data_IF_582526567075
#
_entry.id   IF_582526567075
#
_cell.length_a   1.000
_cell.length_b   1.000
_cell.length_c   1.000
_cell.angle_alpha   90.00
_cell.angle_beta   90.00
_cell.angle_gamma   90.00
#
_symmetry.space_group_name_H-M   'P 1'
#
loop_
_entity.id
_entity.type
_entity.pdbx_description
1 polymer ?
#
# COMPACT_ATOMS: atom_id res chain seq x y z
N UNK A 1 17.83 -9.95 -7.86
CA UNK A 1 17.14 -9.75 -6.44
C UNK A 1 16.18 -8.73 -6.42
N UNK A 2 14.84 -9.03 -5.46
CA UNK A 2 14.08 -8.20 -5.07
C UNK A 2 13.92 -7.66 -3.75
N UNK A 3 13.62 -6.17 -3.98
CA UNK A 3 14.63 -5.35 -2.94
C UNK A 3 12.87 -5.26 -1.87
N UNK A 4 12.55 -5.45 -0.82
CA UNK A 4 11.47 -5.35 -0.55
C UNK A 4 11.41 -3.73 0.24
N UNK A 5 10.15 -3.02 0.00
CA UNK A 5 10.46 -2.00 0.93
C UNK A 5 9.30 -1.65 2.02
N UNK A 6 8.27 -0.84 2.43
CA UNK A 6 7.33 -1.43 3.40
C UNK A 6 6.68 -2.73 3.96
N UNK A 7 6.04 -2.84 4.72
CA UNK A 7 5.44 -3.60 4.94
C UNK A 7 3.79 -3.03 5.70
N UNK A 8 2.69 -3.60 5.60
CA UNK A 8 1.52 -3.09 6.26
C UNK A 8 0.56 -4.18 6.43
N UNK A 9 0.40 -4.30 7.89
CA UNK A 9 -1.06 -5.28 8.32
C UNK A 9 -2.19 -5.13 7.36
N UNK A 10 -3.52 -5.94 7.35
CA UNK A 10 -4.41 -5.96 6.84
C UNK A 10 -5.25 -6.58 8.03
N UNK A 11 -5.55 -5.81 9.27
CA UNK A 11 -6.18 -6.34 10.64
C UNK A 11 -7.60 -7.10 10.03
N UNK A 12 -8.16 -6.83 9.01
CA UNK A 12 -9.26 -6.79 8.62
C UNK A 12 -9.93 -8.77 7.64
N UNK A 13 -8.17 -8.70 6.71
CA UNK A 13 -8.43 -9.96 5.69
C UNK A 13 -7.11 -11.01 6.28
N UNK A 14 -6.76 -10.57 7.74
CA UNK A 14 -5.55 -11.21 8.32
C UNK A 14 -4.34 -11.52 7.56
N UNK A 15 -3.93 -10.19 7.16
CA UNK A 15 -2.80 -10.32 5.70
C UNK A 15 -1.62 -9.64 6.03
N UNK A 16 -0.33 -9.74 5.86
CA UNK A 16 0.83 -8.78 6.11
C UNK A 16 1.03 -8.36 4.37
N UNK A 17 1.22 -6.88 4.23
CA UNK A 17 1.47 -7.12 2.73
C UNK A 17 2.77 -6.56 2.34
N UNK A 18 3.50 -6.50 1.32
CA UNK A 18 4.75 -5.54 1.51
C UNK A 18 4.93 -5.46 -0.06
N UNK A 19 5.61 -3.75 -0.41
CA UNK A 19 6.22 -3.63 -1.24
C UNK A 19 7.37 -4.07 -1.96
N UNK A 20 7.67 -3.83 -2.91
CA UNK A 20 8.42 -4.57 -3.96
C UNK A 20 8.83 -3.10 -4.52
N UNK A 21 10.52 -2.42 -4.06
CA UNK A 21 10.82 -1.24 -4.76
C UNK A 21 11.11 -1.76 -6.14
N UNK A 22 12.02 -2.83 -6.26
CA UNK A 22 12.10 -3.70 -7.69
C UNK A 22 10.92 -4.19 -7.99
N UNK A 23 10.46 -4.07 -9.49
CA UNK A 23 9.02 -4.90 -10.25
C UNK A 23 7.63 -4.14 -9.38
N UNK A 24 7.70 -3.50 -8.82
CA UNK A 24 6.94 -2.07 -8.20
C UNK A 24 5.18 -3.48 -7.79
N UNK A 25 5.60 -4.53 -7.37
CA UNK A 25 4.86 -5.52 -7.24
C UNK A 25 4.29 -5.43 -5.21
N UNK A 26 2.59 -6.02 -5.28
CA UNK A 26 2.92 -5.93 -3.73
C UNK A 26 2.54 -7.53 -3.78
N UNK A 27 3.03 -8.04 -2.58
CA UNK A 27 2.76 -9.44 -2.13
C UNK A 27 1.60 -9.48 -0.96
N UNK A 28 1.05 -10.21 -0.67
CA UNK A 28 0.54 -10.82 0.57
C UNK A 28 0.58 -12.11 1.09
N UNK A 29 0.89 -12.19 2.20
CA UNK A 29 0.77 -13.76 3.13
C UNK A 29 -0.29 -13.90 4.10
N UNK A 30 -0.11 -14.63 4.72
CA UNK A 30 -1.28 -14.94 5.95
C UNK A 30 0.12 -14.32 7.22
N UNK A 31 -0.76 -14.30 8.18
CA UNK A 31 0.20 -14.20 9.54
C UNK A 31 1.66 -15.20 9.78
N UNK A 32 1.26 -16.31 9.31
CA UNK A 32 2.50 -17.25 9.47
C UNK A 32 3.84 -16.95 8.35
N UNK A 33 3.20 -16.37 7.52
CA UNK A 33 4.44 -15.75 5.94
C UNK A 33 4.23 -16.59 5.04
N UNK A 34 3.19 -17.93 5.31
CA UNK A 34 2.69 -18.73 4.03
C UNK A 34 1.47 -17.99 3.01
N UNK A 35 0.59 -18.62 1.74
CA UNK A 35 0.09 -18.45 1.10
C UNK A 35 0.82 -16.87 0.40
N UNK A 36 1.80 -16.82 0.40
CA UNK A 36 1.94 -15.18 -0.37
C UNK A 36 1.50 -15.38 -1.58
N UNK A 37 1.11 -14.44 -2.01
CA UNK A 37 0.43 -14.21 -3.40
C UNK A 37 0.83 -12.67 -3.84
N UNK A 38 0.80 -12.46 -5.09
CA UNK A 38 1.11 -11.60 -5.51
C UNK A 38 -0.30 -10.51 -5.68
N UNK A 39 0.02 -9.93 -5.39
CA UNK A 39 -2.18 -9.32 -5.26
C UNK A 39 -1.72 -7.67 -6.61
N UNK A 40 -0.61 -7.14 -6.71
CA UNK A 40 -0.80 -6.41 -7.93
C UNK A 40 0.65 -5.97 -8.30
N UNK A 41 0.73 -5.56 -9.64
CA UNK A 41 1.85 -4.92 -10.40
C UNK A 41 1.59 -2.98 -10.51
N UNK A 42 2.42 -2.59 -10.42
CA UNK A 42 2.11 -1.37 -10.50
C UNK A 42 2.58 -0.30 -11.32
N UNK A 43 2.43 0.80 -12.05
CA UNK A 43 3.53 1.10 -13.27
C UNK A 43 4.73 2.19 -12.63
N UNK A 44 4.35 2.59 -11.51
CA UNK A 44 5.14 3.19 -10.34
C UNK A 44 5.74 2.70 -9.57
N UNK A 45 7.11 3.50 -9.20
CA UNK A 45 7.86 2.90 -8.37
C UNK A 45 7.33 2.74 -6.72
N UNK A 46 7.18 1.89 -6.08
CA UNK A 46 6.85 1.78 -4.90
C UNK A 46 7.54 2.04 -3.72
N UNK A 47 7.28 3.08 -3.06
CA UNK A 47 8.06 3.68 -1.84
C UNK A 47 7.27 2.96 -0.41
N UNK A 48 6.26 2.75 -0.21
CA UNK A 48 5.42 2.74 0.88
C UNK A 48 4.02 2.01 0.61
N UNK A 49 3.58 1.58 1.88
CA UNK A 49 2.17 1.14 1.98
C UNK A 49 1.47 1.31 3.04
N UNK A 50 0.24 1.38 3.05
CA UNK A 50 -0.03 1.73 3.91
C UNK A 50 -1.77 0.83 3.72
N UNK A 51 -2.49 0.19 4.47
CA UNK A 51 -3.84 -0.75 4.43
C UNK A 51 -5.02 -0.19 5.40
N UNK A 52 -6.08 -0.10 4.86
CA UNK A 52 -7.35 0.29 6.18
C UNK A 52 -8.36 -0.25 4.72
N UNK A 53 -9.04 -1.60 5.75
CA UNK A 53 -10.56 -2.18 5.34
C UNK A 53 -10.12 -2.84 3.93
N UNK A 54 -8.92 -3.32 4.23
CA UNK A 54 -9.20 -3.81 2.67
C UNK A 54 -8.30 -3.35 1.31
N UNK A 55 -8.13 -2.19 1.42
CA UNK A 55 -8.20 -0.94 0.54
C UNK A 55 -6.39 -0.76 1.09
N UNK A 56 -5.18 -1.31 -0.13
CA UNK A 56 -3.84 -0.69 0.22
C UNK A 56 -3.88 0.94 -0.66
N UNK A 57 -3.31 1.75 0.03
CA UNK A 57 -2.77 2.94 0.10
C UNK A 57 -1.47 3.07 -0.52
N UNK A 58 -1.41 3.76 -1.92
CA UNK A 58 0.40 3.50 -2.29
C UNK A 58 1.00 4.75 -2.94
N UNK A 59 1.83 5.56 -2.28
CA UNK A 59 2.69 6.56 -3.18
C UNK A 59 3.69 5.51 -3.84
N UNK A 60 3.20 6.18 -4.76
CA UNK A 60 4.55 6.33 -6.17
C UNK A 60 5.73 6.75 -6.41
N UNK A 61 7.12 6.97 -7.05
CA UNK A 61 7.60 7.82 -7.40
C UNK A 61 7.78 7.42 -8.88
N UNK A 62 7.49 8.37 -9.51
CA UNK A 62 7.81 8.15 -11.27
C UNK A 62 7.14 7.44 -11.76
N UNK A 63 5.52 7.76 -12.00
CA UNK A 63 5.23 9.14 -11.77
C UNK A 63 4.58 9.80 -10.21
N UNK A 64 4.98 10.80 -10.05
CA UNK A 64 4.86 11.50 -8.66
C UNK A 64 3.09 10.92 -8.02
N UNK A 65 2.69 10.06 -7.28
CA UNK A 65 1.07 10.09 -7.19
C UNK A 65 1.00 9.25 -5.87
N UNK A 66 -0.22 9.27 -5.30
CA UNK A 66 -1.36 8.30 -4.51
C UNK A 66 -1.93 8.14 -5.05
N UNK A 67 -2.03 6.32 -5.14
CA UNK A 67 -2.79 5.53 -5.15
C UNK A 67 -3.64 4.65 -4.36
N UNK A 68 -5.13 4.29 -4.42
CA UNK A 68 -5.44 3.35 -3.48
C UNK A 68 -6.27 2.32 -4.53
N UNK A 69 -6.27 1.31 -3.93
CA UNK A 69 -6.41 -0.33 -4.67
C UNK A 69 -6.97 -1.15 -3.57
N UNK A 70 -7.92 -1.63 -4.08
CA UNK A 70 -8.44 -2.85 -3.14
C UNK A 70 -7.58 -4.26 -3.35
N UNK A 71 -7.21 -4.80 -2.03
CA UNK A 71 -6.53 -5.58 -2.28
C UNK A 71 -6.67 -7.27 -2.88
N UNK A 72 -7.85 -7.08 -2.89
CA UNK A 72 -8.75 -8.01 -3.44
C UNK A 72 -8.63 -8.71 -5.52
N UNK A 73 -7.70 -7.24 -5.46
CA UNK A 73 -7.44 -6.97 -6.73
C UNK A 73 -8.51 -5.98 -7.58
N UNK A 74 -8.40 -4.96 -8.68
CA UNK A 74 -9.36 -4.13 -9.55
C UNK A 74 -8.33 -3.38 -10.57
N UNK A 75 -9.23 -1.71 -10.23
CA UNK A 75 -8.06 -1.19 -10.88
C UNK A 75 -7.60 -0.02 -9.96
N UNK A 76 -6.32 0.27 -10.01
CA UNK A 76 -6.01 1.51 -8.76
C UNK A 76 -6.65 2.49 -9.16
N UNK A 77 -7.24 3.36 -8.07
CA UNK A 77 -7.58 4.81 -8.25
C UNK A 77 -6.47 6.04 -7.40
N UNK A 78 -6.84 7.09 -8.98
CA UNK A 78 -5.35 7.58 -8.23
C UNK A 78 -6.46 8.69 -7.49
N UNK A 79 -5.90 9.36 -6.38
CA UNK A 79 -6.28 10.25 -5.50
C UNK A 79 -5.20 11.52 -5.00
N UNK A 80 -4.08 11.67 -5.67
CA UNK A 80 -2.91 12.40 -5.57
C UNK A 80 -2.34 12.54 -6.91
N UNK A 81 -1.93 13.59 -7.59
CA UNK A 81 -0.92 13.64 -8.91
C UNK A 81 0.01 15.14 -7.96
N UNK A 82 0.64 14.46 -7.25
CA UNK A 82 2.10 15.41 -7.20
C UNK A 82 1.86 16.85 -6.74
N UNK A 83 0.52 16.74 -5.50
CA UNK A 83 0.76 17.83 -4.34
C UNK A 83 1.74 17.46 -2.94
N UNK A 84 2.13 16.28 -3.13
CA UNK A 84 3.69 15.48 -2.43
C UNK A 84 4.22 15.12 -2.87
N UNK A 85 5.50 15.63 -2.78
CA UNK A 85 7.13 14.97 -3.37
C UNK A 85 7.18 13.69 -3.28
N UNK A 86 6.63 12.70 -3.33
CA UNK A 86 7.31 11.32 -3.05
C UNK A 86 8.62 10.96 -3.07
N UNK A 87 9.90 11.86 -3.83
CA UNK A 87 10.83 11.59 -3.83
C UNK A 87 11.65 11.97 -2.73
N UNK A 88 11.34 10.96 -1.84
CA UNK A 88 11.75 11.64 -0.26
C UNK A 88 11.14 10.57 0.83
N UNK A 89 9.79 10.47 0.45
CA UNK A 89 8.99 10.15 1.19
C UNK A 89 10.02 8.35 2.02
N UNK A 90 9.84 8.11 3.30
CA UNK A 90 10.30 6.85 3.96
C UNK A 90 9.10 6.18 3.95
N UNK A 91 8.02 6.46 4.20
CA UNK A 91 6.65 5.50 4.91
C UNK A 91 5.65 6.56 4.61
N UNK A 92 4.36 5.87 4.45
CA UNK A 92 2.61 6.16 4.79
C UNK A 92 2.38 5.34 5.88
N UNK A 93 1.71 6.46 6.50
CA UNK A 93 0.73 5.74 7.74
C UNK A 93 -1.06 6.23 7.64
N UNK A 94 -1.67 5.54 8.00
CA UNK A 94 -3.51 5.79 7.86
C UNK A 94 -3.85 5.99 9.27
N UNK A 95 -3.71 7.55 9.93
CA UNK A 95 -4.53 8.15 10.86
C UNK A 95 -5.88 7.54 11.34
N UNK A 96 -6.34 7.13 12.34
CA UNK A 96 -7.51 6.37 12.42
C UNK A 96 -7.80 6.37 13.89
N UNK A 97 -8.82 6.46 14.22
CA UNK A 97 -9.13 6.07 15.71
C UNK A 97 -9.18 4.97 16.34
N UNK A 98 -8.79 3.98 15.64
CA UNK A 98 -8.41 2.68 15.36
C UNK A 98 -8.20 1.61 14.54
N UNK A 99 -7.01 0.94 14.30
CA UNK A 99 -6.93 0.26 13.14
C UNK A 99 -7.40 -0.76 13.62
N UNK A 100 -9.05 -0.82 14.02
CA UNK A 100 -9.85 -2.17 13.53
C UNK A 100 -10.91 -2.01 12.32
N UNK A 101 -11.10 -2.93 11.82
CA UNK A 101 -12.27 -3.04 10.51
C UNK A 101 -13.75 -2.31 10.87
N UNK A 102 -13.46 -0.78 10.92
CA UNK A 102 -14.64 0.05 11.31
C UNK A 102 -14.01 0.81 10.39
N UNK A 103 -14.83 1.05 9.10
CA UNK A 103 -14.82 1.76 7.98
C UNK A 103 -15.42 3.27 8.55
N UNK A 104 -14.31 4.19 7.81
CA UNK A 104 -14.72 5.07 7.81
C UNK A 104 -13.60 6.34 8.17
N UNK A 105 -12.19 6.02 7.41
CA UNK A 105 -11.02 7.22 7.62
C UNK A 105 -10.76 7.99 6.96
N UNK A 106 -10.67 9.13 7.20
CA UNK A 106 -9.94 10.19 6.24
C UNK A 106 -8.19 9.96 6.10
N UNK A 107 -7.76 9.78 5.04
CA UNK A 107 -6.30 9.97 4.72
C UNK A 107 -5.33 10.81 4.86
N UNK A 108 -4.67 10.97 5.81
CA UNK A 108 -3.49 12.07 6.15
C UNK A 108 -2.29 11.35 5.37
N UNK A 109 -2.16 11.87 4.29
CA UNK A 109 -0.02 12.03 3.42
C UNK A 109 0.17 12.67 4.15
N UNK A 110 1.08 12.69 5.40
CA UNK A 110 2.38 13.38 5.95
C UNK A 110 3.43 13.01 5.38
#
# INVERSE_FOLDING_TARGET
MRYTGQLAIDFCTNRICWTHRVGNIIECSNYTGGEIRQVHNTTGKLNGIAIQDGVAYLPTVNPNRVLSLPLTGGNPTILDTGTFNTSGFVGIAILHRGHHCIGNGSLLVV
#
